data_IF_106023025814
#
_entry.id   IF_106023025814
#
_cell.length_a   1.000
_cell.length_b   1.000
_cell.length_c   1.000
_cell.angle_alpha   90.00
_cell.angle_beta   90.00
_cell.angle_gamma   90.00
#
_symmetry.space_group_name_H-M   'P 1'
#
loop_
_entity.id
_entity.type
_entity.pdbx_description
1 polymer ?
#
# COMPACT_ATOMS: atom_id res chain seq x y z
N UNK A 1 0.32 1.24 16.86
CA UNK A 1 -1.04 2.43 15.75
C UNK A 1 -2.07 2.76 16.34
N UNK A 2 -2.97 1.90 16.11
CA UNK A 2 -4.53 2.00 16.53
C UNK A 2 -4.81 0.99 18.41
N UNK A 3 -3.83 0.71 18.71
CA UNK A 3 -3.93 0.02 20.29
C UNK A 3 -3.20 0.92 21.16
N UNK A 4 -2.27 2.47 20.52
CA UNK A 4 -1.66 3.33 21.27
C UNK A 4 -2.26 4.36 21.15
N UNK A 5 -3.71 4.70 20.87
CA UNK A 5 -4.80 5.99 20.64
C UNK A 5 -5.53 5.94 22.08
N UNK A 6 -5.24 6.86 22.68
CA UNK A 6 -6.05 7.42 24.39
C UNK A 6 -7.21 6.12 24.62
N UNK A 7 -8.20 5.92 23.55
CA UNK A 7 -9.11 5.05 23.69
C UNK A 7 -9.49 3.96 22.61
N UNK A 8 -8.22 3.80 22.19
CA UNK A 8 -8.36 2.39 20.88
C UNK A 8 -9.29 2.50 19.71
N UNK A 9 -9.68 1.68 19.22
CA UNK A 9 -10.76 2.06 18.38
C UNK A 9 -12.24 2.78 19.04
N UNK A 10 -12.12 2.36 20.03
CA UNK A 10 -13.39 4.13 20.79
C UNK A 10 -12.69 5.47 20.09
N UNK A 11 -11.65 5.70 20.19
CA UNK A 11 -10.80 7.01 19.72
C UNK A 11 -11.65 7.88 18.67
N UNK A 12 -12.86 8.95 19.01
CA UNK A 12 -13.01 10.05 18.62
C UNK A 12 -12.29 10.92 17.29
N UNK A 13 -12.57 10.75 16.22
CA UNK A 13 -11.59 11.79 15.28
C UNK A 13 -12.35 12.51 15.16
N UNK A 14 -11.64 13.63 14.47
CA UNK A 14 -12.27 15.12 14.24
C UNK A 14 -12.63 15.11 12.43
N UNK A 15 -13.22 15.60 12.05
CA UNK A 15 -13.24 15.82 10.46
C UNK A 15 -12.25 15.83 10.08
N UNK A 16 -12.13 14.55 8.69
CA UNK A 16 -10.81 14.49 7.70
C UNK A 16 -9.34 13.59 8.82
N UNK A 17 -9.86 13.12 10.32
CA UNK A 17 -9.05 12.41 10.81
C UNK A 17 -7.51 12.95 11.78
N UNK A 18 -8.83 14.14 12.13
CA UNK A 18 -7.96 15.34 13.20
C UNK A 18 -7.98 14.96 14.48
N UNK A 19 -6.39 14.37 14.84
CA UNK A 19 -6.68 13.29 15.62
C UNK A 19 -5.14 13.08 15.50
N UNK A 20 -5.07 12.45 14.13
CA UNK A 20 -4.24 11.35 13.66
C UNK A 20 -3.05 12.51 13.22
N UNK A 21 -1.89 11.79 13.21
CA UNK A 21 -0.79 11.99 12.18
C UNK A 21 -0.80 11.79 10.81
N UNK A 22 -0.34 12.49 9.94
CA UNK A 22 -0.06 12.33 8.07
C UNK A 22 -0.09 10.75 8.09
N UNK A 23 1.41 9.86 8.61
CA UNK A 23 1.32 8.72 8.49
C UNK A 23 0.26 7.64 9.25
N UNK A 24 -0.48 7.92 10.00
CA UNK A 24 -1.69 7.56 10.54
C UNK A 24 -2.42 7.41 9.65
N UNK A 25 -3.20 8.54 9.29
CA UNK A 25 -4.17 9.12 8.15
C UNK A 25 -3.93 7.73 6.83
N UNK A 26 -2.31 7.98 6.38
CA UNK A 26 -2.24 7.13 5.30
C UNK A 26 -2.07 5.85 5.71
N UNK A 27 -1.65 5.05 6.41
CA UNK A 27 -2.34 4.00 6.95
C UNK A 27 -3.61 3.66 7.12
N UNK A 28 -4.27 4.54 7.74
CA UNK A 28 -6.12 4.19 7.88
C UNK A 28 -6.89 4.30 6.54
N UNK A 29 -6.15 5.28 5.37
CA UNK A 29 -6.85 5.15 4.22
C UNK A 29 -6.47 3.89 3.47
N UNK A 30 -5.37 3.64 3.65
CA UNK A 30 -4.71 2.24 2.53
C UNK A 30 -5.55 1.09 3.58
N UNK A 31 -5.44 0.88 4.52
CA UNK A 31 -6.48 -0.44 5.11
C UNK A 31 -7.71 -0.14 4.60
N UNK A 32 -8.34 1.01 4.56
CA UNK A 32 -9.81 1.41 3.56
C UNK A 32 -9.88 0.88 2.20
N UNK A 33 -8.78 1.11 1.66
CA UNK A 33 -8.85 0.47 0.26
C UNK A 33 -8.62 -0.43 0.05
N UNK A 34 -7.98 -1.78 1.16
CA UNK A 34 -7.44 -2.85 1.07
C UNK A 34 -8.56 -3.85 1.25
N UNK A 35 -9.93 -3.20 2.55
CA UNK A 35 -10.64 -4.21 3.08
C UNK A 35 -11.68 -4.99 2.12
N UNK A 36 -11.63 -6.12 2.26
CA UNK A 36 -12.41 -7.03 1.07
C UNK A 36 -12.28 -7.76 0.09
N UNK A 37 -12.84 -7.26 -1.25
CA UNK A 37 -11.82 -7.75 -2.54
C UNK A 37 -11.67 -6.70 -2.93
N UNK A 38 -11.20 -6.11 -2.84
CA UNK A 38 -11.07 -4.19 -3.79
C UNK A 38 -10.57 -4.54 -5.10
N UNK A 39 -11.85 -3.30 -5.99
CA UNK A 39 -12.10 -3.05 -7.21
C UNK A 39 -10.60 -2.76 -7.57
N UNK A 40 -10.04 -2.22 -8.98
CA UNK A 40 -8.70 -1.66 -9.57
C UNK A 40 -8.46 -0.76 -8.59
N UNK A 41 -7.34 -0.90 -7.56
CA UNK A 41 -6.24 0.05 -7.08
C UNK A 41 -5.43 0.90 -7.43
N UNK A 42 -5.81 2.08 -7.35
CA UNK A 42 -4.74 3.60 -7.97
C UNK A 42 -4.58 4.23 -6.83
N UNK A 43 -3.32 3.67 -6.28
CA UNK A 43 -2.65 4.66 -5.15
C UNK A 43 -1.38 5.35 -5.56
N UNK A 44 -1.89 6.53 -5.58
CA UNK A 44 -0.52 7.45 -5.77
C UNK A 44 -0.17 8.00 -4.19
N UNK A 45 1.42 7.83 -4.23
CA UNK A 45 2.47 7.75 -3.01
C UNK A 45 2.06 7.11 -2.08
N UNK A 46 1.72 5.69 -2.11
CA UNK A 46 1.50 5.45 -1.14
C UNK A 46 1.84 5.27 0.26
N UNK A 47 3.34 5.07 -0.22
CA UNK A 47 4.39 5.13 0.75
C UNK A 47 4.67 6.03 1.04
N UNK A 48 4.61 7.38 1.02
CA UNK A 48 3.91 8.67 1.44
C UNK A 48 4.00 8.61 2.88
N UNK A 49 4.54 9.60 4.05
CA UNK A 49 4.43 9.54 5.71
C UNK A 49 4.70 8.02 5.97
N UNK A 50 5.52 7.04 5.60
CA UNK A 50 5.64 5.93 6.19
C UNK A 50 7.09 5.75 6.74
N UNK A 51 7.01 4.67 7.68
CA UNK A 51 8.20 4.45 8.34
C UNK A 51 8.58 2.88 7.75
N UNK A 52 9.36 2.59 8.18
CA UNK A 52 10.51 1.14 7.30
C UNK A 52 9.04 0.43 8.03
N UNK A 53 8.76 0.02 8.77
CA UNK A 53 7.39 -1.17 9.06
C UNK A 53 6.42 -0.71 8.30
N UNK A 54 5.86 0.21 7.74
CA UNK A 54 4.80 0.37 7.46
C UNK A 54 5.23 0.55 5.85
N UNK A 55 6.26 0.87 5.61
CA UNK A 55 6.41 0.28 4.14
C UNK A 55 6.46 -1.39 3.59
N UNK A 56 7.29 -1.86 4.51
CA UNK A 56 7.11 -3.84 4.20
C UNK A 56 5.27 -4.16 4.46
N UNK A 57 4.64 -3.33 5.55
CA UNK A 57 3.34 -3.43 5.39
C UNK A 57 2.47 -3.66 4.51
N UNK A 58 2.54 -2.22 3.90
CA UNK A 58 2.10 -2.24 2.64
C UNK A 58 2.61 -2.57 1.30
N UNK A 59 4.01 -3.31 1.10
CA UNK A 59 4.18 -4.27 0.24
C UNK A 59 3.39 -5.36 0.50
N UNK A 60 3.18 -5.68 1.90
CA UNK A 60 3.08 -7.36 2.32
C UNK A 60 1.33 -7.49 1.57
N UNK A 61 0.83 -6.21 1.79
CA UNK A 61 -1.08 -5.49 1.46
C UNK A 61 -1.10 -6.08 0.07
N UNK A 62 -0.71 -5.31 -1.00
CA UNK A 62 -0.12 -4.99 -2.13
C UNK A 62 -0.19 -6.53 -2.65
N UNK A 63 1.00 -7.16 -2.63
CA UNK A 63 1.41 -8.32 -3.14
C UNK A 63 0.35 -9.27 -2.70
N UNK A 64 -0.47 -9.31 -1.51
CA UNK A 64 -1.89 -10.45 -1.56
C UNK A 64 -2.59 -10.05 -2.20
N UNK A 65 -3.07 -8.23 -2.31
CA UNK A 65 -4.19 -8.34 -3.60
C UNK A 65 -4.13 -8.55 -4.57
N UNK A 66 -2.87 -8.21 -5.34
CA UNK A 66 -2.28 -8.39 -6.85
C UNK A 66 -2.65 -9.93 -6.49
N UNK A 67 -2.11 -10.90 -5.68
CA UNK A 67 -2.36 -12.08 -5.65
C UNK A 67 -3.89 -13.08 -5.87
N UNK A 68 -4.78 -11.59 -5.01
CA UNK A 68 -6.59 -12.06 -5.80
C UNK A 68 -6.89 -11.62 -6.39
N UNK A 69 -5.90 -10.98 -7.40
CA UNK A 69 -6.45 -10.87 -8.78
C UNK A 69 -6.93 -9.33 -8.80
N UNK A 70 -6.64 -8.09 -7.76
CA UNK A 70 -6.85 -6.74 -7.90
C UNK A 70 -5.59 -6.03 -8.84
N UNK A 71 -5.82 -5.48 -9.85
CA UNK A 71 -5.11 -4.35 -10.85
C UNK A 71 -4.65 -3.27 -9.60
N UNK A 72 -3.58 -3.66 -9.73
CA UNK A 72 -2.94 -2.01 -8.82
C UNK A 72 -2.02 -1.40 -10.24
N UNK A 73 -2.77 -0.52 -9.70
CA UNK A 73 -2.01 0.84 -10.25
C UNK A 73 -1.11 1.81 -9.28
N UNK A 74 -0.30 2.26 -9.35
CA UNK A 74 0.78 2.62 -8.61
C UNK A 74 1.75 3.82 -9.26
N UNK A 75 1.33 4.76 -8.99
CA UNK A 75 2.24 6.34 -10.21
C UNK A 75 2.93 6.72 -8.90
N UNK A 76 4.23 6.30 -8.84
CA UNK A 76 5.19 7.04 -7.40
C UNK A 76 6.42 6.44 -8.02
N UNK A 77 7.30 7.89 -6.91
CA UNK A 77 8.57 8.27 -7.80
C UNK A 77 9.67 7.37 -7.18
N UNK A 78 9.23 6.53 -5.88
CA UNK A 78 10.70 5.64 -5.43
C UNK A 78 10.51 4.11 -6.53
N UNK A 79 11.53 3.92 -6.84
CA UNK A 79 12.13 2.51 -7.64
C UNK A 79 11.38 1.62 -6.77
N UNK A 80 11.25 1.91 -5.41
CA UNK A 80 10.94 0.45 -4.41
C UNK A 80 10.24 0.15 -4.99
N UNK A 81 8.66 0.29 -4.88
CA UNK A 81 7.18 -0.01 -4.89
C UNK A 81 7.52 -0.90 -6.40
N UNK A 82 7.86 0.36 -7.49
CA UNK A 82 7.99 -0.75 -8.85
C UNK A 82 8.54 -2.35 -8.68
N UNK A 83 10.09 -2.05 -8.56
CA UNK A 83 10.77 -3.30 -7.93
C UNK A 83 9.44 -4.47 -7.42
N UNK A 84 8.91 -4.10 -6.41
CA UNK A 84 8.35 -4.98 -5.73
C UNK A 84 6.46 -5.66 -6.54
N UNK A 85 6.61 -4.97 -7.26
CA UNK A 85 5.34 -5.22 -7.84
C UNK A 85 5.90 -5.75 -9.33
N UNK A 86 6.45 -5.58 -10.06
CA UNK A 86 6.69 -5.35 -11.50
C UNK A 86 7.78 -6.21 -11.92
N UNK A 87 8.59 -5.89 -10.94
CA UNK A 87 10.39 -7.20 -10.81
C UNK A 87 9.92 -8.38 -11.53
N UNK A 88 9.21 -9.00 -11.06
CA UNK A 88 9.03 -10.38 -11.67
C UNK A 88 8.42 -10.81 -13.01
N UNK A 89 7.73 -9.37 -13.37
CA UNK A 89 7.14 -9.42 -14.66
C UNK A 89 8.27 -9.14 -15.46
N UNK A 90 8.94 -8.11 -15.43
CA UNK A 90 10.39 -7.35 -16.02
C UNK A 90 11.13 -8.56 -16.23
N UNK A 91 11.95 -9.59 -15.30
CA UNK A 91 12.58 -10.27 -15.44
C UNK A 91 12.04 -11.83 -16.06
N UNK A 92 11.29 -11.86 -16.31
CA UNK A 92 9.80 -13.19 -16.53
C UNK A 92 9.94 -12.35 -18.78
N UNK A 93 10.03 -10.99 -18.81
CA UNK A 93 9.66 -10.60 -19.83
C UNK A 93 11.65 -10.49 -20.47
N UNK A 94 12.45 -9.92 -19.67
CA UNK A 94 14.29 -10.04 -20.15
C UNK A 94 14.22 -11.27 -20.78
N UNK A 95 13.50 -12.53 -19.77
CA UNK A 95 14.11 -13.94 -20.36
C UNK A 95 13.57 -14.52 -21.38
N UNK A 96 12.09 -13.96 -21.47
CA UNK A 96 11.49 -14.34 -22.97
C UNK A 96 11.71 -13.69 -24.21
N UNK A 97 12.78 -12.25 -24.27
CA UNK A 97 13.31 -11.70 -24.85
C UNK A 97 14.81 -12.36 -25.37
N UNK A 98 15.47 -12.74 -24.57
CA UNK A 98 16.73 -13.20 -24.64
C UNK A 98 16.29 -14.45 -25.39
N UNK A 99 15.60 -15.39 -25.27
CA UNK A 99 15.35 -17.09 -25.67
C UNK A 99 14.93 -16.81 -27.24
N UNK A 100 14.36 -15.88 -27.61
CA UNK A 100 14.30 -15.66 -29.14
C UNK A 100 15.39 -14.94 -30.12
#
# INVERSE_FOLDING_TARGET
MVLDLPRQYDTRLGVGGVGLSGGQRQRLGLARALIGRPPPLVLDEPNANLDAPGEEALKAALLSAKADGAAVIVPTRPRTLFEYLFGPLRDELTRAFRER
#
